data_IF_278294806387
#
_entry.id   IF_278294806387
#
_cell.length_a   1.000
_cell.length_b   1.000
_cell.length_c   1.000
_cell.angle_alpha   90.00
_cell.angle_beta   90.00
_cell.angle_gamma   90.00
#
_symmetry.space_group_name_H-M   'P 1'
#
loop_
_entity.id
_entity.type
_entity.pdbx_description
1 polymer ?
#
# COMPACT_ATOMS: atom_id res chain seq x y z
N UNK A 1 64.73 10.85 -34.18
CA UNK A 1 63.69 10.66 -35.05
C UNK A 1 62.61 11.80 -34.59
N UNK A 2 62.72 12.76 -34.68
CA UNK A 2 61.66 14.16 -34.24
C UNK A 2 60.48 14.13 -34.75
N UNK A 3 59.57 13.81 -34.03
CA UNK A 3 57.81 14.01 -34.71
C UNK A 3 57.69 15.49 -34.50
N UNK A 4 57.63 16.13 -36.10
CA UNK A 4 57.28 17.74 -36.38
C UNK A 4 55.56 18.03 -36.03
N UNK A 5 56.14 18.57 -34.93
CA UNK A 5 54.63 18.52 -34.38
C UNK A 5 53.38 20.25 -34.96
N UNK A 6 54.07 20.47 -35.92
CA UNK A 6 53.45 21.55 -36.40
C UNK A 6 52.65 21.46 -37.97
N UNK A 7 52.03 19.89 -37.98
CA UNK A 7 51.28 19.64 -39.08
C UNK A 7 50.03 19.97 -39.02
N UNK A 8 49.30 21.03 -39.68
CA UNK A 8 48.16 21.55 -39.44
C UNK A 8 47.23 20.22 -39.62
N UNK A 9 47.44 19.29 -40.62
CA UNK A 9 46.23 18.28 -40.95
C UNK A 9 46.19 17.67 -39.67
N UNK A 10 47.42 17.29 -38.35
CA UNK A 10 47.21 16.76 -37.64
C UNK A 10 46.66 17.43 -36.43
N UNK A 11 46.89 19.01 -36.64
CA UNK A 11 45.91 19.07 -35.58
C UNK A 11 44.31 19.36 -35.66
N UNK A 12 43.93 19.65 -37.14
CA UNK A 12 42.60 19.33 -37.23
C UNK A 12 42.05 18.28 -36.92
N UNK A 13 42.46 17.33 -36.78
CA UNK A 13 42.33 15.71 -36.91
C UNK A 13 41.91 15.27 -35.48
N UNK A 14 43.02 15.86 -34.49
CA UNK A 14 42.71 16.22 -33.31
C UNK A 14 41.58 16.58 -32.55
N UNK A 15 41.10 17.50 -32.95
CA UNK A 15 40.36 18.49 -32.57
C UNK A 15 38.82 18.04 -32.77
N UNK A 16 38.43 17.46 -34.29
CA UNK A 16 37.62 16.69 -34.61
C UNK A 16 37.41 15.55 -33.50
N UNK A 17 38.00 14.85 -33.61
CA UNK A 17 38.25 13.42 -32.84
C UNK A 17 37.36 14.04 -30.88
N UNK A 18 38.62 14.97 -30.35
CA UNK A 18 37.94 15.56 -28.94
C UNK A 18 36.10 16.04 -29.00
N UNK A 19 36.04 16.55 -30.64
CA UNK A 19 34.49 17.02 -29.89
C UNK A 19 33.29 16.09 -30.16
N UNK A 20 33.87 15.17 -31.33
CA UNK A 20 32.99 14.00 -31.34
C UNK A 20 32.97 12.88 -29.99
N UNK A 21 34.12 12.60 -29.02
CA UNK A 21 34.07 12.27 -28.30
C UNK A 21 33.18 12.78 -26.79
N UNK A 22 33.23 14.15 -27.07
CA UNK A 22 32.80 15.25 -26.01
C UNK A 22 30.79 15.34 -26.88
N UNK A 23 30.34 15.06 -27.25
CA UNK A 23 29.00 14.65 -27.93
C UNK A 23 28.35 13.53 -27.81
N UNK A 24 29.53 12.05 -27.95
CA UNK A 24 28.82 10.89 -26.97
C UNK A 24 29.08 11.07 -25.90
N UNK A 25 29.79 11.55 -24.65
CA UNK A 25 29.51 11.90 -23.83
C UNK A 25 28.25 12.50 -23.49
N UNK A 26 28.15 13.24 -23.62
CA UNK A 26 26.92 14.18 -23.60
C UNK A 26 25.94 13.50 -23.83
N UNK A 27 25.70 12.62 -24.57
CA UNK A 27 24.57 12.24 -25.35
C UNK A 27 24.37 10.74 -24.58
N UNK A 28 25.40 10.12 -23.42
CA UNK A 28 25.45 9.05 -22.81
C UNK A 28 24.96 9.42 -21.70
N UNK A 29 25.27 10.46 -20.70
CA UNK A 29 24.71 11.35 -19.41
C UNK A 29 23.25 11.72 -20.15
N UNK A 30 22.84 12.18 -21.19
CA UNK A 30 21.53 12.58 -21.51
C UNK A 30 20.35 11.06 -21.53
N UNK A 31 20.68 10.35 -21.79
CA UNK A 31 19.97 9.27 -22.29
C UNK A 31 20.08 8.30 -20.60
N UNK A 32 21.01 8.59 -19.83
CA UNK A 32 21.22 8.16 -18.52
C UNK A 32 20.03 8.88 -17.42
N UNK A 33 20.12 9.87 -17.69
CA UNK A 33 19.30 11.18 -16.71
C UNK A 33 18.14 11.05 -16.99
N UNK A 34 17.86 10.57 -18.71
CA UNK A 34 16.13 10.33 -19.16
C UNK A 34 15.90 9.10 -18.48
N UNK A 35 16.45 8.33 -18.37
CA UNK A 35 16.10 6.74 -18.20
C UNK A 35 15.67 6.99 -15.91
N UNK A 36 16.71 7.72 -16.05
CA UNK A 36 16.88 7.99 -13.97
C UNK A 36 15.59 8.71 -13.71
N UNK A 37 14.91 9.73 -14.89
CA UNK A 37 13.59 10.54 -14.64
C UNK A 37 12.41 9.66 -15.26
N UNK A 38 12.54 9.29 -16.03
CA UNK A 38 11.42 8.00 -16.02
C UNK A 38 11.19 6.79 -14.83
N UNK A 39 12.23 6.86 -14.18
CA UNK A 39 12.39 5.57 -13.34
C UNK A 39 11.90 6.18 -11.93
N UNK A 40 12.25 7.58 -11.89
CA UNK A 40 11.51 8.62 -10.90
C UNK A 40 10.02 9.04 -11.15
N UNK A 41 9.89 9.53 -12.24
CA UNK A 41 8.04 9.44 -12.63
C UNK A 41 7.41 8.26 -12.27
N UNK A 42 7.71 7.08 -12.87
CA UNK A 42 7.49 5.68 -12.96
C UNK A 42 7.03 5.54 -11.35
N UNK A 43 7.84 5.52 -10.13
CA UNK A 43 7.64 5.78 -8.85
C UNK A 43 6.89 6.51 -8.40
N UNK A 44 7.32 7.49 -8.64
CA UNK A 44 5.82 8.95 -8.07
C UNK A 44 4.55 8.70 -8.72
N UNK A 45 4.26 8.00 -9.71
CA UNK A 45 3.20 7.70 -10.86
C UNK A 45 2.40 6.52 -9.62
N UNK A 46 3.07 5.87 -9.00
CA UNK A 46 3.07 4.49 -8.03
C UNK A 46 2.63 5.29 -7.16
N UNK A 47 3.21 6.12 -6.80
CA UNK A 47 2.43 6.57 -5.31
C UNK A 47 1.76 7.27 -5.34
N UNK A 48 1.28 8.03 -6.69
CA UNK A 48 0.09 9.11 -6.75
C UNK A 48 -1.18 8.11 -7.13
N UNK A 49 -1.04 7.17 -7.78
CA UNK A 49 -2.29 6.79 -8.74
C UNK A 49 -2.70 5.38 -7.52
N UNK A 50 -2.87 5.82 -6.47
CA UNK A 50 -4.11 4.54 -5.86
C UNK A 50 -5.22 3.76 -6.56
N UNK A 51 -4.73 2.97 -7.30
CA UNK A 51 -5.78 2.52 -8.01
C UNK A 51 -6.73 1.53 -7.28
N UNK A 52 -7.92 1.07 -7.40
CA UNK A 52 -9.13 0.69 -6.35
C UNK A 52 -9.02 -0.70 -7.22
N UNK A 53 -8.79 -1.77 -6.75
CA UNK A 53 -8.49 -2.73 -6.42
C UNK A 53 -9.59 -3.70 -6.17
N UNK A 54 -10.45 -3.13 -5.06
CA UNK A 54 -11.76 -3.98 -4.56
C UNK A 54 -12.28 -3.31 -4.59
N UNK A 55 -13.93 -3.87 -4.20
CA UNK A 55 -15.31 -3.41 -3.74
C UNK A 55 -15.50 -3.89 -2.30
N UNK A 56 -15.83 -2.84 -1.42
CA UNK A 56 -16.46 -3.59 -0.05
C UNK A 56 -17.77 -3.64 0.07
N UNK A 57 -18.15 -4.71 0.47
CA UNK A 57 -20.01 -4.57 0.42
C UNK A 57 -20.35 -4.85 2.48
N UNK A 58 -20.81 -3.75 2.85
CA UNK A 58 -21.20 -4.01 4.35
C UNK A 58 -22.31 -4.67 4.09
N UNK A 59 -21.81 -5.81 5.49
CA UNK A 59 -22.63 -6.62 5.99
C UNK A 59 -23.63 -6.45 6.98
N UNK A 60 -24.59 -6.91 7.16
CA UNK A 60 -25.16 -6.50 8.40
C UNK A 60 -24.89 -5.71 9.54
N UNK A 61 -25.71 -5.62 10.73
CA UNK A 61 -24.98 -4.65 11.55
C UNK A 61 -24.32 -5.33 13.14
N UNK A 62 -25.09 -6.65 12.96
CA UNK A 62 -24.76 -7.61 13.17
C UNK A 62 -23.61 -8.17 13.35
N UNK A 63 -22.43 -8.17 12.10
CA UNK A 63 -21.56 -8.73 11.58
C UNK A 63 -20.18 -7.50 12.37
N UNK A 64 -20.66 -6.68 13.21
CA UNK A 64 -20.07 -5.17 13.36
C UNK A 64 -19.73 -5.35 14.81
N UNK A 65 -19.24 -5.97 15.75
CA UNK A 65 -18.99 -6.27 16.82
C UNK A 65 -17.88 -5.39 17.90
N UNK A 66 -17.82 -5.29 19.36
CA UNK A 66 -16.94 -5.00 19.87
C UNK A 66 -17.08 -5.15 21.23
N UNK A 67 -15.86 -6.17 22.02
CA UNK A 67 -16.36 -6.14 23.18
C UNK A 67 -15.05 -6.20 24.63
N UNK A 68 -15.14 -5.91 25.43
CA UNK A 68 -14.47 -5.90 26.62
C UNK A 68 -13.39 -7.28 26.68
N UNK A 69 -12.16 -7.65 26.70
CA UNK A 69 -11.35 -8.17 26.89
C UNK A 69 -9.84 -8.58 27.42
N UNK A 70 -9.08 -9.28 27.29
CA UNK A 70 -7.82 -8.32 27.52
C UNK A 70 -7.18 -9.08 26.96
N UNK A 71 -5.30 -8.89 26.78
CA UNK A 71 -4.86 -9.36 25.76
C UNK A 71 -3.52 -10.01 26.99
N UNK A 72 -2.63 -10.90 27.13
CA UNK A 72 -1.89 -11.02 28.47
C UNK A 72 -2.92 -10.96 29.40
N UNK A 73 -2.31 -9.82 30.58
CA UNK A 73 -2.33 -9.39 31.57
C UNK A 73 -3.19 -7.72 31.56
N UNK A 74 -2.71 -7.27 30.16
CA UNK A 74 -3.67 -5.54 29.68
C UNK A 74 -5.22 -5.91 29.67
N UNK A 75 -6.32 -5.39 30.11
CA UNK A 75 -7.42 -5.17 29.31
C UNK A 75 -7.13 -4.52 28.20
N UNK A 76 -8.18 -5.19 27.41
CA UNK A 76 -8.34 -4.60 26.05
C UNK A 76 -9.40 -4.69 25.05
N UNK A 77 -9.67 -4.05 24.43
CA UNK A 77 -10.81 -3.96 23.31
C UNK A 77 -10.50 -4.65 21.84
N UNK A 78 -11.52 -6.10 22.14
CA UNK A 78 -11.30 -6.65 20.68
C UNK A 78 -12.91 -6.16 20.07
N UNK A 79 -12.05 -6.01 18.50
CA UNK A 79 -13.00 -5.47 17.40
C UNK A 79 -12.95 -6.55 16.87
N UNK A 80 -14.28 -6.51 16.44
CA UNK A 80 -14.72 -7.57 14.93
C UNK A 80 -15.38 -7.25 14.37
N UNK A 81 -14.93 -7.50 12.73
CA UNK A 81 -15.69 -7.05 11.50
C UNK A 81 -15.78 -8.18 10.49
N UNK A 82 -16.72 -8.61 9.51
CA UNK A 82 -16.90 -9.33 8.37
C UNK A 82 -17.14 -8.29 7.20
N UNK A 83 -16.47 -8.56 6.20
CA UNK A 83 -17.46 -7.92 4.97
C UNK A 83 -17.11 -9.02 3.75
N UNK A 84 -17.55 -8.91 2.88
CA UNK A 84 -18.20 -9.23 1.75
C UNK A 84 -16.90 -8.43 0.94
N UNK A 85 -16.07 -9.20 -0.18
CA UNK A 85 -14.67 -8.00 -0.41
C UNK A 85 -14.98 -8.85 -2.27
N UNK A 86 -15.21 -7.75 -2.98
CA UNK A 86 -15.45 -8.24 -4.61
C UNK A 86 -13.72 -8.03 -4.91
N UNK A 87 -13.36 -8.65 -5.60
CA UNK A 87 -11.89 -8.22 -6.73
C UNK A 87 -12.57 -7.63 -7.89
N UNK A 88 -12.15 -6.49 -8.25
CA UNK A 88 -12.23 -5.74 -9.67
C UNK A 88 -11.17 -5.89 -10.53
N UNK A 89 -10.42 -6.51 -10.03
CA UNK A 89 -9.19 -6.50 -11.21
C UNK A 89 -8.91 -7.65 -11.96
N UNK A 90 -8.60 -7.84 -12.93
CA UNK A 90 -8.06 -9.54 -13.54
C UNK A 90 -6.85 -9.90 -13.26
N UNK A 91 -6.74 -9.46 -11.97
CA UNK A 91 -5.11 -10.78 -11.52
C UNK A 91 -5.99 -11.04 -9.92
N UNK A 92 -5.32 -11.97 -9.56
CA UNK A 92 -5.89 -12.88 -7.93
C UNK A 92 -5.54 -11.51 -6.87
N UNK A 93 -6.56 -11.41 -6.14
CA UNK A 93 -6.51 -9.90 -5.12
C UNK A 93 -5.97 -10.77 -3.46
N UNK A 94 -5.29 -10.43 -3.13
CA UNK A 94 -4.54 -11.01 -1.69
C UNK A 94 -4.80 -9.68 -0.62
N UNK A 95 -5.45 -9.99 0.13
CA UNK A 95 -5.80 -9.15 1.21
C UNK A 95 -4.86 -8.79 2.16
N UNK A 96 -3.58 -8.45 2.65
CA UNK A 96 -2.57 -8.39 3.74
C UNK A 96 -2.60 -7.90 5.02
N UNK A 97 -3.31 -6.94 4.82
CA UNK A 97 -4.29 -6.05 6.16
C UNK A 97 -5.24 -5.56 6.34
N UNK A 98 -5.82 -4.85 7.08
CA UNK A 98 -6.35 -3.75 7.67
C UNK A 98 -6.24 -2.78 8.88
N UNK A 99 -7.19 -1.63 8.65
CA UNK A 99 -6.24 -0.76 9.55
C UNK A 99 -8.00 -0.22 9.88
N UNK A 100 -7.63 -0.05 11.33
CA UNK A 100 -8.91 0.95 12.13
C UNK A 100 -8.12 2.57 12.01
N UNK A 101 -9.51 2.99 11.51
CA UNK A 101 -8.90 5.02 11.82
C UNK A 101 -9.05 5.18 12.90
N UNK A 102 -8.03 6.18 13.63
CA UNK A 102 -7.72 7.01 14.64
C UNK A 102 -8.09 6.07 15.71
N UNK A 103 -7.67 4.45 16.04
CA UNK A 103 -7.14 3.75 17.06
C UNK A 103 -5.41 3.84 17.38
N UNK A 104 -4.97 3.51 18.69
CA UNK A 104 -4.24 3.43 18.99
C UNK A 104 -3.28 2.12 19.44
N UNK A 105 -4.40 1.55 18.35
CA UNK A 105 -3.83 -0.19 18.14
C UNK A 105 -2.60 -0.44 18.23
N UNK A 106 -1.97 -1.60 18.69
CA UNK A 106 -0.83 -2.25 18.13
C UNK A 106 -1.39 -3.75 17.64
N UNK A 107 -1.09 -3.77 16.37
CA UNK A 107 -1.17 -4.74 15.36
C UNK A 107 -2.27 -5.37 15.22
N UNK A 108 -2.44 -5.46 13.69
CA UNK A 108 -3.45 -6.31 13.27
C UNK A 108 -3.76 -7.52 12.92
N UNK A 109 -4.47 -8.54 13.78
CA UNK A 109 -4.41 -10.04 13.14
C UNK A 109 -5.94 -10.03 12.40
N UNK A 110 -5.11 -10.07 11.19
CA UNK A 110 -6.06 -10.64 9.90
C UNK A 110 -5.94 -11.99 9.75
N UNK A 111 -6.46 -12.69 9.84
CA UNK A 111 -7.25 -14.10 9.11
C UNK A 111 -7.38 -14.47 7.62
N UNK A 112 -6.53 -14.07 6.98
CA UNK A 112 -7.25 -14.31 4.86
C UNK A 112 -6.03 -14.49 4.47
N UNK A 113 -5.62 -16.03 4.44
CA UNK A 113 -4.26 -16.65 3.76
C UNK A 113 -5.26 -16.92 2.01
N UNK A 114 -6.55 -16.31 1.91
CA UNK A 114 -7.09 -17.00 0.51
C UNK A 114 -7.15 -15.80 -0.32
N UNK A 115 -6.46 -16.09 -1.69
CA UNK A 115 -6.98 -15.21 -3.03
C UNK A 115 -8.40 -15.20 -3.03
N UNK A 116 -8.68 -14.25 -3.77
CA UNK A 116 -9.94 -13.83 -4.09
C UNK A 116 -9.51 -13.63 -5.79
N UNK A 117 -10.06 -14.41 -6.36
CA UNK A 117 -10.08 -14.60 -8.06
C UNK A 117 -10.86 -13.33 -8.90
N UNK A 118 -9.91 -13.10 -10.20
CA UNK A 118 -11.08 -11.91 -10.59
C UNK A 118 -12.41 -11.88 -10.56
N UNK A 119 -13.07 -10.81 -10.45
CA UNK A 119 -14.49 -10.89 -10.85
C UNK A 119 -15.13 -11.53 -9.57
N UNK A 120 -14.39 -12.28 -8.36
CA UNK A 120 -15.25 -13.42 -7.43
C UNK A 120 -15.61 -12.38 -6.19
N UNK A 121 -16.12 -12.81 -5.31
CA UNK A 121 -16.60 -12.34 -3.98
C UNK A 121 -16.67 -13.23 -2.74
N UNK A 122 -15.43 -12.17 -2.05
CA UNK A 122 -15.40 -13.51 -0.73
C UNK A 122 -15.36 -12.90 0.80
N UNK A 123 -15.74 -13.83 1.27
CA UNK A 123 -15.97 -13.22 3.05
C UNK A 123 -14.61 -12.55 3.68
N UNK A 124 -14.03 -11.59 4.37
CA UNK A 124 -13.19 -11.36 4.76
C UNK A 124 -13.12 -11.05 6.48
N UNK A 125 -12.77 -11.93 7.55
CA UNK A 125 -13.19 -11.63 8.89
C UNK A 125 -11.63 -10.87 9.05
N UNK A 126 -11.96 -9.93 10.18
CA UNK A 126 -11.35 -8.88 10.65
C UNK A 126 -11.11 -9.23 11.89
N UNK A 127 -10.14 -9.01 12.99
CA UNK A 127 -9.89 -8.78 14.34
C UNK A 127 -8.59 -8.02 14.59
N UNK A 128 -9.14 -6.76 15.53
CA UNK A 128 -8.15 -5.71 15.87
C UNK A 128 -8.13 -5.91 17.81
N UNK A 129 -6.95 -5.76 18.28
CA UNK A 129 -6.76 -5.31 19.60
C UNK A 129 -6.72 -3.68 20.34
N UNK A 130 -7.51 -3.35 20.47
CA UNK A 130 -7.02 -1.90 21.37
C UNK A 130 -7.02 -1.89 22.56
N UNK A 131 -5.58 -1.71 23.13
CA UNK A 131 -5.16 -1.45 24.22
C UNK A 131 -4.52 -0.08 24.53
N UNK A 132 -4.80 0.56 25.49
CA UNK A 132 -5.76 0.78 26.38
C UNK A 132 -7.54 0.59 26.01
N UNK A 133 -8.51 0.10 26.32
CA UNK A 133 -10.05 -0.03 25.94
C UNK A 133 -10.21 1.52 25.70
N UNK A 134 -10.74 2.35 24.67
CA UNK A 134 -11.04 3.73 24.53
C UNK A 134 -12.47 3.66 25.44
N UNK A 135 -13.49 2.83 25.66
CA UNK A 135 -14.55 2.99 25.17
C UNK A 135 -15.15 2.42 26.86
N UNK A 136 -16.67 2.42 26.89
CA UNK A 136 -17.01 1.41 27.99
C UNK A 136 -18.22 0.85 27.48
N UNK A 137 -18.57 -0.07 28.46
CA UNK A 137 -19.40 -1.07 28.32
C UNK A 137 -21.04 -0.44 28.04
N UNK A 138 -21.54 -1.02 26.69
CA UNK A 138 -23.04 -0.56 26.34
C UNK A 138 -22.41 0.96 25.27
N UNK A 139 -21.35 1.46 25.12
CA UNK A 139 -20.79 2.27 23.91
C UNK A 139 -20.81 1.49 22.39
N UNK A 140 -21.35 2.29 21.46
CA UNK A 140 -21.12 2.05 20.36
C UNK A 140 -19.16 2.83 19.48
N UNK A 141 -18.84 1.25 19.58
CA UNK A 141 -17.63 2.15 18.56
C UNK A 141 -17.73 3.10 17.59
N UNK A 142 -17.60 4.32 16.58
CA UNK A 142 -17.57 4.64 15.37
C UNK A 142 -16.40 4.68 14.76
N UNK A 143 -16.03 4.12 13.49
CA UNK A 143 -14.76 4.20 13.12
C UNK A 143 -14.83 3.66 11.24
N UNK A 144 -13.77 4.10 10.50
CA UNK A 144 -13.58 3.81 9.72
C UNK A 144 -12.22 2.45 9.45
N UNK A 145 -12.72 1.52 8.44
CA UNK A 145 -12.29 0.19 8.61
C UNK A 145 -11.02 0.80 7.30
N UNK A 146 -10.18 0.67 6.76
CA UNK A 146 -9.03 0.05 5.76
C UNK A 146 -9.21 -1.56 5.49
N UNK A 147 -9.25 -2.03 4.25
CA UNK A 147 -8.70 -3.20 3.89
C UNK A 147 -7.80 -2.84 3.15
N UNK A 148 -6.46 -3.46 3.43
CA UNK A 148 -5.34 -3.20 2.55
C UNK A 148 -4.65 -4.48 1.62
N UNK A 149 -4.61 -4.44 0.11
CA UNK A 149 -3.95 -5.35 -0.52
C UNK A 149 -2.65 -5.87 -0.87
N UNK A 150 -2.69 -6.72 -1.91
CA UNK A 150 -0.68 -6.81 -1.22
C UNK A 150 0.17 -5.90 -2.42
N UNK A 151 -0.27 -4.81 -2.79
CA UNK A 151 0.27 -3.56 -3.31
C UNK A 151 0.23 -2.54 -2.21
N UNK A 152 -0.59 -2.58 -1.46
CA UNK A 152 -0.57 -1.39 -0.33
C UNK A 152 -1.70 -0.72 -0.80
N UNK A 153 -2.82 -0.70 -1.33
CA UNK A 153 -3.56 0.36 -1.88
C UNK A 153 -4.28 -0.32 -0.70
N UNK A 154 -5.38 1.13 -0.24
CA UNK A 154 -6.33 1.02 0.92
C UNK A 154 -7.81 1.27 0.76
N UNK A 155 -8.55 0.80 0.20
CA UNK A 155 -9.89 0.54 -0.12
C UNK A 155 -10.70 0.52 1.95
N UNK A 156 -10.90 1.82 2.06
CA UNK A 156 -11.68 2.61 3.23
C UNK A 156 -13.28 2.55 3.05
N UNK A 157 -13.49 1.89 4.20
CA UNK A 157 -15.03 1.97 4.41
C UNK A 157 -15.23 3.26 5.74
N UNK A 158 -16.21 3.84 5.56
CA UNK A 158 -16.32 4.91 6.57
C UNK A 158 -17.95 4.52 7.71
N UNK A 159 -17.13 5.20 8.14
CA UNK A 159 -18.93 5.40 9.49
C UNK A 159 -19.22 3.84 10.01
N UNK A 160 -18.44 3.26 10.31
CA UNK A 160 -18.81 1.22 10.66
C UNK A 160 -19.61 1.61 12.01
N UNK A 161 -20.23 1.61 12.77
CA UNK A 161 -20.84 1.42 13.88
C UNK A 161 -20.22 0.07 14.20
N UNK A 162 -19.29 -0.07 15.03
CA UNK A 162 -19.30 -1.60 15.70
C UNK A 162 -20.22 -1.65 17.30
N UNK A 163 -20.97 -2.87 17.38
CA UNK A 163 -21.76 -2.69 18.39
C UNK A 163 -21.38 -3.21 19.91
N UNK A 164 -21.32 -2.81 21.06
CA UNK A 164 -20.76 -3.65 22.64
C UNK A 164 -21.92 -4.80 22.47
N UNK A 165 -20.83 -6.51 22.13
CA UNK A 165 -21.89 -7.32 22.31
C UNK A 165 -21.59 -7.92 23.72
N UNK A 166 -22.33 -8.05 24.57
CA UNK A 166 -22.73 -8.81 26.15
C UNK A 166 -22.25 -10.21 25.62
N UNK A 167 -21.98 -11.39 24.76
CA UNK A 167 -22.09 -12.24 24.21
C UNK A 167 -20.64 -13.04 25.21
N UNK A 168 -21.38 -14.14 25.83
CA UNK A 168 -20.61 -14.53 26.69
C UNK A 168 -19.79 -15.57 26.11
N UNK A 169 -18.31 -15.90 25.87
CA UNK A 169 -17.95 -16.51 25.33
C UNK A 169 -18.10 -18.00 26.00
#
# INVERSE_FOLDING_TARGET
MVLNINNPILNIGIGITLSIGFLLFLSFKLETVIVNIKLFFSWIRKILHKEKTMVILALSQYEYWWHMGKQGEEPGMQVAAKFQVTNIKNTDLLITGAKLKKSRTSELMMWSNYQIPPGATSTVSLQFWIIPPPLKIGDSLLSDVALIDQHGNKCWIKKIEFRNTQRPF
#
